data_IF_692382801600
#
_entry.id   IF_692382801600
#
_cell.length_a   1.000
_cell.length_b   1.000
_cell.length_c   1.000
_cell.angle_alpha   90.00
_cell.angle_beta   90.00
_cell.angle_gamma   90.00
#
_symmetry.space_group_name_H-M   'P 1'
#
loop_
_entity.id
_entity.type
_entity.pdbx_description
1 polymer ?
#
# COMPACT_ATOMS: atom_id res chain seq x y z
N UNK A 1 12.63 -9.08 19.20
CA UNK A 1 11.36 -8.51 18.51
C UNK A 1 10.96 -8.89 17.36
N UNK A 2 9.64 -9.40 17.23
CA UNK A 2 9.18 -9.52 15.34
C UNK A 2 9.13 -8.59 14.48
N UNK A 3 9.39 -9.16 13.79
CA UNK A 3 9.54 -7.88 12.50
C UNK A 3 8.87 -7.94 11.55
N UNK A 4 8.09 -6.78 10.34
CA UNK A 4 7.64 -7.10 9.60
C UNK A 4 7.56 -6.46 8.99
N UNK A 5 7.94 -6.80 6.95
CA UNK A 5 8.27 -5.76 5.90
C UNK A 5 7.15 -5.14 5.47
N UNK A 6 7.54 -4.10 5.29
CA UNK A 6 7.05 -3.14 4.57
C UNK A 6 6.08 -4.18 3.31
N UNK A 7 4.93 -3.83 2.90
CA UNK A 7 4.17 -4.50 1.84
C UNK A 7 3.53 -6.01 2.54
N UNK A 8 4.19 -6.54 3.89
CA UNK A 8 3.49 -7.97 4.38
C UNK A 8 2.46 -7.78 4.71
N UNK A 9 1.49 -8.58 3.89
CA UNK A 9 -0.14 -8.98 4.96
C UNK A 9 0.02 -9.38 6.12
N UNK A 10 -0.51 -9.26 7.13
CA UNK A 10 -0.54 -9.19 8.57
C UNK A 10 -2.03 -9.63 9.03
N UNK A 11 -2.03 -10.56 10.19
CA UNK A 11 -3.09 -11.00 10.91
C UNK A 11 -3.13 -9.79 12.08
N UNK A 12 -4.22 -9.08 12.47
CA UNK A 12 -3.98 -8.05 13.81
C UNK A 12 -5.33 -9.11 14.82
N UNK A 13 -4.36 -9.09 15.93
CA UNK A 13 -5.63 -9.07 17.03
C UNK A 13 -5.55 -8.42 18.11
N UNK A 14 -7.18 -8.05 17.94
CA UNK A 14 -8.32 -6.54 18.86
C UNK A 14 -7.83 -7.04 20.23
N UNK A 15 -7.97 -5.95 20.96
CA UNK A 15 -7.97 -5.64 22.57
C UNK A 15 -9.40 -7.07 23.27
N UNK A 16 -10.77 -7.51 22.03
CA UNK A 16 -11.25 -8.38 22.75
C UNK A 16 -10.52 -10.12 22.21
N UNK A 17 -9.70 -9.75 21.59
CA UNK A 17 -8.39 -11.28 21.35
C UNK A 17 -9.44 -11.62 20.11
N UNK A 18 -10.10 -10.63 19.31
CA UNK A 18 -11.12 -11.26 17.60
C UNK A 18 -9.61 -11.14 16.41
N UNK A 19 -9.06 -11.82 15.77
CA UNK A 19 -8.22 -11.60 15.00
C UNK A 19 -9.30 -11.22 13.42
N UNK A 20 -8.37 -10.52 13.48
CA UNK A 20 -9.40 -9.37 12.12
C UNK A 20 -7.54 -9.49 11.02
N UNK A 21 -8.54 -10.28 9.95
CA UNK A 21 -7.44 -10.46 8.84
C UNK A 21 -7.01 -9.53 7.88
N UNK A 22 -6.12 -9.37 7.30
CA UNK A 22 -5.78 -8.87 6.20
C UNK A 22 -6.28 -7.08 5.61
N UNK A 23 -4.62 -7.39 6.78
CA UNK A 23 -3.56 -5.69 7.20
C UNK A 23 -2.68 -5.71 6.03
N UNK A 24 -2.01 -4.49 5.54
CA UNK A 24 -0.48 -3.85 4.83
C UNK A 24 0.09 -3.54 6.11
N UNK A 25 1.04 -3.59 6.32
CA UNK A 25 2.18 -3.30 6.99
C UNK A 25 2.90 -1.73 6.23
N UNK A 26 2.85 -0.92 6.51
CA UNK A 26 3.39 0.34 6.01
C UNK A 26 4.89 0.21 6.07
N UNK A 27 5.00 0.55 7.44
CA UNK A 27 6.31 0.76 8.08
C UNK A 27 6.68 -0.26 9.50
N UNK A 28 7.78 -0.38 9.49
CA UNK A 28 7.96 -0.79 11.39
C UNK A 28 8.89 0.23 11.75
N UNK A 29 9.18 0.76 12.67
CA UNK A 29 9.64 1.13 13.79
C UNK A 29 11.15 0.37 14.34
N UNK A 30 12.06 0.82 13.80
CA UNK A 30 13.05 -0.44 13.85
C UNK A 30 14.16 -0.06 15.64
N UNK A 31 13.58 1.29 16.32
CA UNK A 31 13.52 1.28 17.53
C UNK A 31 12.65 0.88 18.69
N UNK A 32 11.30 1.18 18.18
CA UNK A 32 10.17 0.64 19.08
C UNK A 32 9.64 -0.64 18.62
N UNK A 33 9.59 -1.00 17.82
CA UNK A 33 8.76 -2.05 16.93
C UNK A 33 7.51 -2.38 16.97
N UNK A 34 6.86 -0.69 17.18
CA UNK A 34 5.66 -0.20 16.72
C UNK A 34 5.76 -0.41 15.10
N UNK A 35 4.31 -0.75 14.22
CA UNK A 35 4.05 -1.34 13.08
C UNK A 35 2.86 -0.90 12.86
N UNK A 36 3.38 0.13 11.85
CA UNK A 36 2.00 0.83 10.80
C UNK A 36 0.96 0.02 9.97
N UNK A 37 -0.25 -0.22 10.54
CA UNK A 37 -1.12 -1.05 9.33
C UNK A 37 -1.87 -0.10 9.03
N UNK A 38 -2.75 -0.61 7.46
CA UNK A 38 -3.51 0.22 6.86
C UNK A 38 -4.84 0.11 7.59
N UNK A 39 -5.41 -0.59 8.54
CA UNK A 39 -6.33 -0.40 9.30
C UNK A 39 -6.90 1.05 10.05
N UNK A 40 -7.44 1.52 9.20
CA UNK A 40 -7.54 2.51 9.88
C UNK A 40 -6.68 3.66 10.63
N UNK A 41 -5.64 3.26 9.77
CA UNK A 41 -3.98 4.11 9.86
C UNK A 41 -3.15 3.81 11.18
N UNK A 42 -3.64 2.83 11.93
CA UNK A 42 -3.45 2.41 13.17
C UNK A 42 -1.79 1.77 13.31
N UNK A 43 -1.37 2.67 14.64
CA UNK A 43 -0.16 1.88 14.85
C UNK A 43 -0.50 0.92 15.73
N UNK A 44 0.79 -0.07 15.95
CA UNK A 44 -0.18 -1.21 16.67
C UNK A 44 1.63 -2.03 17.12
N UNK A 45 1.71 -2.77 18.53
CA UNK A 45 2.45 -3.23 18.61
C UNK A 45 2.60 -4.42 17.82
N UNK A 46 4.41 -4.93 17.60
CA UNK A 46 4.59 -6.25 16.94
C UNK A 46 4.00 -7.33 17.38
N UNK A 47 3.38 -7.56 18.52
CA UNK A 47 3.18 -9.09 19.21
C UNK A 47 1.78 -8.77 19.06
N UNK A 48 0.67 -7.89 18.61
CA UNK A 48 -0.26 -7.93 18.71
C UNK A 48 -0.66 -8.19 16.48
N UNK A 49 0.37 -8.86 15.82
CA UNK A 49 0.09 -9.06 14.58
C UNK A 49 1.17 -10.13 14.40
N UNK A 50 0.40 -10.76 13.75
CA UNK A 50 1.21 -12.48 12.82
C UNK A 50 0.96 -11.83 11.36
N UNK A 51 2.10 -12.78 10.87
CA UNK A 51 2.17 -13.00 9.44
C UNK A 51 0.94 -13.40 8.66
N UNK A 52 0.47 -13.16 7.91
CA UNK A 52 -0.97 -14.41 7.17
C UNK A 52 -0.17 -14.92 6.63
N UNK A 53 -1.07 -16.15 6.46
CA UNK A 53 -0.13 -17.63 5.91
C UNK A 53 -0.21 -17.48 3.73
N UNK A 54 -0.47 -16.28 3.52
CA UNK A 54 -0.78 -16.07 1.98
C UNK A 54 0.39 -15.31 2.07
N UNK A 55 0.82 -14.54 2.78
CA UNK A 55 2.03 -13.34 2.72
C UNK A 55 3.12 -14.18 1.75
N UNK A 56 3.05 -13.62 0.71
CA UNK A 56 4.25 -13.68 0.00
C UNK A 56 5.89 -13.62 0.47
N UNK A 57 6.52 -14.58 0.82
CA UNK A 57 7.82 -13.85 1.15
C UNK A 57 8.26 -13.15 0.03
N UNK A 58 8.91 -11.66 0.45
CA UNK A 58 9.37 -10.79 -0.10
C UNK A 58 10.36 -11.62 -1.64
N UNK A 59 10.93 -12.87 -1.50
CA UNK A 59 11.75 -13.44 -2.62
C UNK A 59 10.94 -14.95 -3.05
N UNK A 60 9.66 -15.07 -2.64
CA UNK A 60 9.01 -16.56 -3.40
C UNK A 60 7.89 -15.40 -4.43
N UNK A 61 8.60 -14.93 -5.49
CA UNK A 61 7.45 -14.90 -6.35
C UNK A 61 8.44 -16.63 -6.97
N UNK A 62 7.10 -17.44 -7.58
CA UNK A 62 7.47 -18.27 -8.28
C UNK A 62 8.10 -17.95 -9.50
N UNK A 63 9.32 -17.32 -9.40
CA UNK A 63 10.49 -17.92 -10.64
C UNK A 63 10.38 -19.33 -11.56
N UNK A 64 9.66 -20.11 -10.73
CA UNK A 64 9.56 -21.33 -11.21
C UNK A 64 8.52 -21.66 -12.98
N UNK A 65 7.62 -20.37 -13.26
CA UNK A 65 6.77 -20.53 -14.41
C UNK A 65 7.69 -19.41 -15.24
N UNK A 66 8.28 -19.97 -15.93
CA UNK A 66 8.66 -18.92 -17.71
C UNK A 66 8.25 -17.33 -18.08
N UNK A 67 6.56 -17.74 -17.41
CA UNK A 67 5.91 -16.50 -17.93
C UNK A 67 5.87 -15.65 -16.92
N UNK A 68 6.46 -16.00 -15.97
CA UNK A 68 6.24 -14.66 -14.35
C UNK A 68 7.68 -13.86 -14.54
N UNK A 69 8.71 -14.59 -15.42
CA UNK A 69 9.86 -13.77 -15.80
C UNK A 69 9.49 -12.51 -16.74
N UNK A 70 8.77 -13.01 -18.35
CA UNK A 70 8.22 -12.41 -18.99
C UNK A 70 7.26 -10.99 -18.69
N UNK A 71 6.28 -11.75 -17.66
CA UNK A 71 5.48 -10.82 -17.29
C UNK A 71 6.79 -9.52 -16.55
N UNK A 72 7.64 -10.04 -15.83
CA UNK A 72 8.43 -9.15 -14.56
C UNK A 72 9.11 -8.06 -15.77
N UNK A 73 9.90 -8.84 -16.57
CA UNK A 73 10.48 -7.95 -17.55
C UNK A 73 9.72 -7.14 -18.45
N UNK A 74 8.12 -7.00 -18.99
CA UNK A 74 7.25 -6.41 -19.91
C UNK A 74 6.99 -5.22 -18.56
N UNK A 75 7.05 -5.34 -17.27
CA UNK A 75 6.55 -4.19 -16.43
C UNK A 75 7.75 -3.60 -16.31
N UNK A 76 9.16 -4.00 -15.83
CA UNK A 76 10.51 -2.81 -15.78
C UNK A 76 10.25 -2.65 -17.01
N UNK A 77 10.33 -2.76 -17.93
CA UNK A 77 10.82 -2.12 -19.69
C UNK A 77 9.55 -1.24 -19.25
N UNK A 78 8.39 -1.13 -19.44
CA UNK A 78 7.21 -0.33 -19.47
C UNK A 78 7.06 0.70 -18.41
N UNK A 79 7.62 0.51 -17.24
CA UNK A 79 8.00 1.72 -16.20
C UNK A 79 8.88 2.43 -15.66
N UNK A 80 10.23 1.54 -16.42
CA UNK A 80 11.86 1.70 -16.23
C UNK A 80 11.66 2.84 -17.41
N UNK A 81 11.21 3.43 -18.36
CA UNK A 81 10.92 4.28 -19.16
C UNK A 81 10.67 5.25 -18.71
N UNK A 82 11.56 6.36 -18.30
CA UNK A 82 11.06 7.53 -17.31
C UNK A 82 10.57 8.53 -18.56
N UNK A 83 10.04 8.27 -19.15
CA UNK A 83 8.97 9.18 -20.45
C UNK A 83 7.48 8.86 -20.13
N UNK A 84 6.80 9.09 -18.63
CA UNK A 84 5.58 8.99 -19.10
C UNK A 84 5.15 10.28 -19.74
N UNK A 85 4.60 10.72 -20.89
CA UNK A 85 4.52 12.23 -21.15
C UNK A 85 3.17 12.87 -19.95
N UNK A 86 3.64 13.69 -19.28
CA UNK A 86 2.66 14.21 -18.51
C UNK A 86 1.56 15.04 -19.51
N UNK A 87 0.53 14.78 -19.36
CA UNK A 87 0.04 15.09 -20.30
C UNK A 87 -0.63 16.33 -19.64
N UNK A 88 -0.62 17.55 -19.76
CA UNK A 88 -0.80 18.53 -18.94
C UNK A 88 -2.52 19.09 -19.80
N UNK A 89 -3.20 18.47 -18.96
CA UNK A 89 -4.46 19.48 -19.75
C UNK A 89 -4.76 20.35 -19.02
N UNK A 90 -4.53 21.50 -19.64
CA UNK A 90 -5.29 22.87 -19.33
C UNK A 90 -6.80 22.78 -19.65
N UNK A 91 -7.35 22.98 -18.31
CA UNK A 91 -8.92 22.61 -17.64
C UNK A 91 -9.18 24.43 -17.96
N UNK A 92 -9.78 24.09 -19.30
CA UNK A 92 -11.00 25.53 -19.24
C UNK A 92 -11.71 25.72 -18.35
N UNK A 93 -11.52 26.39 -17.35
CA UNK A 93 -12.92 26.40 -16.58
C UNK A 93 -13.90 27.44 -17.39
N UNK A 94 -14.88 26.73 -17.43
CA UNK A 94 -16.65 27.26 -18.11
C UNK A 94 -16.60 28.34 -16.44
N UNK A 95 -16.92 29.50 -17.31
CA UNK A 95 -17.69 30.59 -16.49
C UNK A 95 -18.65 30.58 -15.39
N UNK A 96 -19.40 29.55 -15.50
CA UNK A 96 -20.81 29.07 -14.56
C UNK A 96 -20.65 29.15 -13.13
N UNK A 97 -19.62 28.69 -12.83
CA UNK A 97 -19.38 28.90 -11.37
C UNK A 97 -19.13 29.53 -10.31
N UNK A 98 -19.35 30.93 -11.06
CA UNK A 98 -18.90 31.85 -10.03
C UNK A 98 -20.22 32.58 -10.08
N UNK A 99 -21.31 32.16 -9.88
CA UNK A 99 -22.90 32.52 -9.58
C UNK A 99 -23.11 32.26 -8.33
N UNK A 100 -22.99 31.13 -8.34
CA UNK A 100 -22.99 30.26 -6.74
C UNK A 100 -22.58 30.81 -5.46
N UNK A 101 -20.85 31.67 -5.69
CA UNK A 101 -20.50 31.99 -4.64
C UNK A 101 -21.14 33.28 -4.15
N UNK A 102 -21.57 33.99 -4.64
CA UNK A 102 -22.39 35.62 -4.42
C UNK A 102 -23.58 35.03 -3.36
N UNK A 103 -24.11 34.86 -3.51
CA UNK A 103 -24.94 34.56 -2.70
C UNK A 103 -25.04 34.10 -0.74
N UNK A 104 -23.74 33.51 -0.33
CA UNK A 104 -23.36 33.32 0.75
C UNK A 104 -22.57 34.25 1.52
N UNK A 105 -22.55 35.39 1.90
CA UNK A 105 -22.46 36.97 2.12
C UNK A 105 -23.25 37.81 2.65
#
# INVERSE_FOLDING_TARGET
>A
MKRFNENETVIYTDSDGRNIDTFVVFETDMATGITHINHMDMKVQADALRLHPGTIEKYNLPMVDAFSFEIFKKLKDKYGAKDVPSISRDLKTEANHMHVLKQAS
#
